data_IF_273560370463
#
_entry.id   IF_273560370463
#
_cell.length_a   1.000
_cell.length_b   1.000
_cell.length_c   1.000
_cell.angle_alpha   90.00
_cell.angle_beta   90.00
_cell.angle_gamma   90.00
#
_symmetry.space_group_name_H-M   'P 1'
#
loop_
_entity.id
_entity.type
_entity.pdbx_description
1 polymer ?
#
# COMPACT_ATOMS: atom_id res chain seq x y z
N UNK A 1 36.91 -12.00 2.03
CA UNK A 1 36.25 -10.55 2.31
C UNK A 1 34.68 -11.26 2.07
N UNK A 2 34.08 -11.52 3.12
CA UNK A 2 32.79 -11.65 3.09
C UNK A 2 32.15 -10.34 2.55
N UNK A 3 31.79 -10.26 1.19
CA UNK A 3 30.86 -8.50 0.76
C UNK A 3 30.07 -8.12 1.39
N UNK A 4 30.75 -6.49 2.02
CA UNK A 4 29.73 -6.48 2.77
C UNK A 4 28.25 -5.52 2.74
N UNK A 5 28.04 -5.51 1.42
CA UNK A 5 26.87 -5.24 0.17
C UNK A 5 25.95 -6.49 0.48
N UNK A 6 26.24 -7.75 0.52
CA UNK A 6 25.36 -9.06 0.96
C UNK A 6 25.42 -9.21 2.43
N UNK A 7 26.22 -8.87 2.94
CA UNK A 7 25.48 -8.83 5.00
C UNK A 7 24.94 -7.75 5.25
N UNK A 8 24.51 -5.99 4.36
CA UNK A 8 23.52 -5.43 4.82
C UNK A 8 22.92 -5.67 3.94
N UNK A 9 21.93 -6.60 2.98
CA UNK A 9 21.35 -6.93 2.25
C UNK A 9 20.45 -8.02 2.97
N UNK A 10 21.07 -8.82 3.41
CA UNK A 10 20.57 -9.72 4.17
C UNK A 10 19.96 -9.82 5.94
N UNK A 11 21.10 -8.38 6.61
CA UNK A 11 20.45 -7.49 7.59
C UNK A 11 19.02 -7.43 7.22
N UNK A 12 18.67 -6.50 6.05
CA UNK A 12 17.40 -5.89 5.76
C UNK A 12 16.42 -7.04 5.30
N UNK A 13 16.82 -8.52 5.14
CA UNK A 13 16.01 -9.26 4.69
C UNK A 13 15.40 -9.61 6.00
N UNK A 14 16.56 -10.15 6.99
CA UNK A 14 16.27 -10.51 8.10
C UNK A 14 15.06 -9.82 9.64
N UNK A 15 15.47 -7.95 8.64
CA UNK A 15 14.14 -6.84 9.68
C UNK A 15 13.65 -6.73 9.11
N UNK A 16 13.01 -7.54 7.63
CA UNK A 16 11.35 -7.24 6.92
C UNK A 16 10.67 -8.53 7.78
N UNK A 17 11.98 -9.77 7.83
CA UNK A 17 11.13 -11.00 8.45
C UNK A 17 10.58 -11.14 9.67
N UNK A 18 11.51 -10.35 10.75
CA UNK A 18 10.98 -10.13 11.83
C UNK A 18 9.33 -8.94 12.23
N UNK A 19 9.97 -8.18 10.98
CA UNK A 19 8.92 -7.56 10.53
C UNK A 19 7.42 -7.72 10.59
N UNK A 20 7.81 -8.84 9.91
CA UNK A 20 6.56 -9.54 9.27
C UNK A 20 5.91 -10.90 10.15
N UNK A 21 6.66 -11.28 11.24
CA UNK A 21 6.36 -11.76 12.14
C UNK A 21 5.41 -11.38 13.77
N UNK A 22 6.09 -10.07 13.71
CA UNK A 22 5.50 -9.24 15.20
C UNK A 22 4.04 -8.61 14.20
N UNK A 23 3.88 -8.20 12.59
CA UNK A 23 2.65 -7.92 12.59
C UNK A 23 1.66 -9.06 12.09
N UNK A 24 2.46 -10.49 11.91
CA UNK A 24 1.34 -11.49 11.68
C UNK A 24 0.75 -12.49 13.00
N UNK A 25 1.63 -11.89 14.07
CA UNK A 25 1.30 -12.17 15.84
C UNK A 25 0.13 -10.97 15.79
N UNK A 26 0.37 -10.20 15.91
CA UNK A 26 -0.55 -8.91 15.84
C UNK A 26 -1.75 -9.23 15.34
N UNK A 27 -1.87 -9.77 13.96
CA UNK A 27 -3.50 -10.08 13.39
C UNK A 27 -3.61 -11.57 14.07
N UNK A 28 -3.07 -12.17 14.47
CA UNK A 28 -3.60 -13.71 15.26
C UNK A 28 -4.53 -12.57 16.72
N UNK A 29 -4.03 -11.98 17.47
CA UNK A 29 -3.55 -11.62 18.66
C UNK A 29 -5.62 -10.73 18.78
N UNK A 30 -5.55 -9.50 17.43
CA UNK A 30 -6.72 -9.36 17.53
C UNK A 30 -7.48 -10.21 17.07
N UNK A 31 -7.56 -11.07 16.57
CA UNK A 31 -8.43 -12.05 15.99
C UNK A 31 -9.23 -13.43 16.99
N UNK A 32 -8.39 -13.23 17.71
CA UNK A 32 -8.33 -14.07 19.21
C UNK A 32 -8.84 -13.57 20.25
N UNK A 33 -8.34 -12.09 20.48
CA UNK A 33 -8.73 -11.92 22.36
C UNK A 33 -9.70 -11.15 22.19
N UNK A 34 -10.60 -10.30 20.48
CA UNK A 34 -11.56 -9.77 20.12
C UNK A 34 -12.38 -9.92 19.65
N UNK A 35 -13.70 -10.20 20.33
CA UNK A 35 -14.48 -10.00 19.88
C UNK A 35 -15.48 -9.18 18.92
N UNK A 36 -15.22 -9.52 17.50
CA UNK A 36 -15.50 -8.45 16.28
C UNK A 36 -16.29 -8.09 16.12
N UNK A 37 -16.95 -7.24 16.10
CA UNK A 37 -18.23 -7.13 15.23
C UNK A 37 -18.54 -7.26 13.99
N UNK A 38 -19.78 -7.72 13.73
CA UNK A 38 -20.41 -8.29 12.21
C UNK A 38 -20.08 -6.90 10.66
N UNK A 39 -18.91 -5.96 11.55
CA UNK A 39 -18.72 -5.17 10.16
C UNK A 39 -17.10 -5.18 9.88
N UNK A 40 -16.34 -4.88 8.92
CA UNK A 40 -15.38 -4.50 8.93
C UNK A 40 -14.57 -3.10 8.95
N UNK A 41 -13.82 -2.97 9.25
CA UNK A 41 -13.75 -1.26 9.05
C UNK A 41 -12.46 -0.67 8.18
N UNK A 42 -12.09 0.31 7.96
CA UNK A 42 -10.75 0.84 7.46
C UNK A 42 -9.92 0.47 7.57
N UNK A 43 -9.50 0.36 8.84
CA UNK A 43 -8.24 0.06 9.90
C UNK A 43 -7.81 -1.72 9.46
N UNK A 44 -8.89 -2.01 9.22
CA UNK A 44 -9.00 -3.40 8.90
C UNK A 44 -8.29 -3.61 7.83
N UNK A 45 -8.98 -2.83 6.91
CA UNK A 45 -8.41 -3.28 5.26
C UNK A 45 -6.96 -2.43 5.04
N UNK A 46 -6.64 -1.17 5.97
CA UNK A 46 -5.36 -1.25 6.26
C UNK A 46 -4.03 -2.18 6.81
N UNK A 47 -4.57 -3.17 7.51
CA UNK A 47 -3.72 -3.93 8.19
C UNK A 47 -3.36 -5.13 7.03
N UNK A 48 -4.80 -5.10 6.40
CA UNK A 48 -3.92 -6.66 5.10
C UNK A 48 -3.47 -5.71 4.16
N UNK A 49 -3.52 -4.30 4.05
CA UNK A 49 -2.52 -3.76 2.86
C UNK A 49 -1.21 -3.27 3.38
N UNK A 50 -1.17 -3.34 4.94
CA UNK A 50 0.67 -3.49 5.42
C UNK A 50 0.85 -4.80 5.22
N UNK A 51 -0.03 -5.97 5.33
CA UNK A 51 0.76 -7.46 5.21
C UNK A 51 0.92 -7.28 3.79
N UNK A 52 0.23 -7.25 2.59
CA UNK A 52 0.16 -7.24 1.74
C UNK A 52 1.92 -6.85 0.64
N UNK A 53 2.11 -5.42 1.11
CA UNK A 53 3.36 -4.49 0.98
C UNK A 53 4.50 -5.64 1.38
N UNK A 54 4.45 -6.06 2.67
CA UNK A 54 5.62 -6.44 3.76
C UNK A 54 5.82 -7.73 3.00
N UNK A 55 5.12 -8.75 2.47
CA UNK A 55 5.16 -9.89 1.63
C UNK A 55 5.66 -9.53 0.19
N UNK A 56 5.00 -8.78 -0.38
CA UNK A 56 5.30 -8.09 -1.51
C UNK A 56 7.13 -7.48 -1.90
N UNK A 57 7.40 -7.02 -0.68
CA UNK A 57 8.60 -6.41 -0.26
C UNK A 57 9.67 -7.37 -0.15
N UNK A 58 9.40 -8.46 0.46
CA UNK A 58 10.18 -9.71 0.85
C UNK A 58 10.05 -10.60 -0.29
N UNK A 59 9.23 -11.11 -1.16
CA UNK A 59 8.83 -11.31 -2.46
C UNK A 59 10.57 -10.59 -3.20
N UNK A 60 10.14 -9.59 -3.27
CA UNK A 60 11.10 -8.97 -4.26
C UNK A 60 12.49 -8.82 -3.79
N UNK A 61 12.88 -8.73 -2.57
CA UNK A 61 14.24 -8.77 -2.13
C UNK A 61 14.50 -10.37 -2.49
N UNK A 62 13.61 -11.49 -2.10
CA UNK A 62 14.18 -12.20 -2.55
C UNK A 62 14.80 -13.11 -3.98
N UNK A 63 13.77 -12.50 -4.47
CA UNK A 63 13.87 -12.80 -5.97
C UNK A 63 14.79 -12.15 -6.65
N UNK A 64 15.37 -11.02 -6.58
CA UNK A 64 16.37 -10.02 -6.43
C UNK A 64 17.78 -10.57 -6.14
N UNK A 65 17.55 -10.98 -5.01
CA UNK A 65 19.06 -11.50 -4.50
C UNK A 65 19.79 -13.10 -5.03
N UNK A 66 18.71 -13.61 -6.03
CA UNK A 66 18.86 -14.63 -7.15
C UNK A 66 19.28 -14.62 -8.06
N UNK A 67 19.24 -13.57 -8.89
CA UNK A 67 19.78 -12.98 -10.45
C UNK A 67 20.91 -12.78 -10.05
N UNK A 68 21.73 -13.03 -10.34
CA UNK A 68 23.32 -12.58 -10.10
C UNK A 68 23.66 -11.56 -10.68
N UNK A 69 22.75 -10.93 -11.97
CA UNK A 69 23.51 -9.69 -12.65
C UNK A 69 22.60 -8.69 -12.86
N UNK A 70 21.44 -8.63 -11.67
CA UNK A 70 20.66 -7.64 -12.10
C UNK A 70 20.94 -6.39 -10.77
N UNK A 71 21.29 -5.44 -10.61
CA UNK A 71 21.36 -4.69 -9.85
C UNK A 71 20.41 -4.15 -9.40
N UNK A 72 20.30 -4.45 -7.75
CA UNK A 72 19.50 -4.35 -6.88
C UNK A 72 19.13 -2.39 -6.80
N UNK A 73 18.06 -1.93 -7.79
CA UNK A 73 17.60 -0.88 -7.64
C UNK A 73 17.24 -0.03 -6.71
N UNK A 74 18.41 0.29 -5.53
CA UNK A 74 18.00 1.13 -4.16
C UNK A 74 16.96 2.34 -4.29
N UNK A 75 17.42 2.75 -5.65
CA UNK A 75 16.26 3.84 -5.69
C UNK A 75 14.78 3.31 -5.51
N UNK A 76 14.48 2.30 -6.48
CA UNK A 76 12.87 1.67 -6.25
C UNK A 76 12.44 1.30 -4.99
N UNK A 77 13.61 0.52 -3.97
CA UNK A 77 13.05 0.27 -2.69
C UNK A 77 13.26 1.35 -1.67
N UNK A 78 13.96 2.44 -2.15
CA UNK A 78 13.64 3.53 -1.39
C UNK A 78 12.23 4.30 -1.18
N UNK A 79 11.56 4.26 -2.36
CA UNK A 79 10.31 4.39 -2.75
C UNK A 79 9.06 3.34 -2.10
N UNK A 80 9.58 2.14 -1.98
CA UNK A 80 8.74 1.25 -1.49
C UNK A 80 8.32 1.70 -0.16
N UNK A 81 9.93 1.87 1.31
CA UNK A 81 10.71 2.12 2.02
C UNK A 81 9.62 3.50 2.40
N UNK A 82 9.21 5.14 1.54
CA UNK A 82 8.61 5.87 1.45
C UNK A 82 7.06 5.57 1.71
N UNK A 83 6.66 5.02 0.83
CA UNK A 83 5.39 4.45 0.49
C UNK A 83 5.03 3.72 2.19
N UNK A 84 5.70 2.88 2.16
CA UNK A 84 5.10 2.12 4.02
C UNK A 84 5.07 2.79 5.11
N UNK A 85 5.97 4.10 5.30
CA UNK A 85 6.12 5.45 6.30
C UNK A 85 4.52 5.85 5.81
N UNK A 86 4.44 6.46 4.48
CA UNK A 86 2.71 6.74 4.49
C UNK A 86 1.79 6.20 4.79
N UNK A 87 2.00 4.74 4.62
CA UNK A 87 0.89 3.42 5.23
C UNK A 87 1.15 3.45 6.56
N UNK A 88 1.82 3.60 7.31
CA UNK A 88 1.96 4.02 8.88
C UNK A 88 0.95 5.10 9.62
N UNK A 89 1.33 6.22 8.92
CA UNK A 89 0.20 7.27 8.88
C UNK A 89 -0.98 6.98 8.33
N UNK A 90 -1.52 6.79 7.52
CA UNK A 90 -2.96 6.50 6.92
C UNK A 90 -3.30 5.24 8.25
N UNK A 91 -2.89 4.26 8.32
CA UNK A 91 -3.43 3.58 9.42
C UNK A 91 -3.39 4.16 11.16
N UNK A 92 -2.41 4.46 11.36
CA UNK A 92 -2.91 5.49 12.53
C UNK A 92 -3.92 6.40 12.30
N UNK A 93 -3.66 7.26 11.59
CA UNK A 93 -5.54 8.02 11.36
C UNK A 93 -6.57 7.22 11.49
N UNK A 94 -6.82 6.02 10.57
CA UNK A 94 -7.83 5.27 10.45
C UNK A 94 -7.96 4.29 11.75
N UNK A 95 -7.12 3.90 12.40
CA UNK A 95 -7.43 3.04 14.03
C UNK A 95 -7.51 4.58 14.53
N UNK A 96 -7.56 5.90 14.95
CA UNK A 96 -7.53 6.81 15.93
C UNK A 96 -8.95 6.74 15.54
N UNK A 97 -9.42 7.49 14.42
CA UNK A 97 -10.91 7.92 14.02
C UNK A 97 -11.83 6.51 14.56
N UNK A 98 -11.53 5.56 13.68
CA UNK A 98 -12.28 4.50 14.17
C UNK A 98 -12.71 4.45 15.95
N UNK A 99 -11.09 4.87 16.23
CA UNK A 99 -11.44 4.30 18.16
C UNK A 99 -12.99 5.48 18.63
N UNK A 100 -12.39 6.86 18.13
CA UNK A 100 -13.70 7.64 18.41
C UNK A 100 -14.81 7.58 18.24
N UNK A 101 -14.71 6.98 16.73
CA UNK A 101 -16.35 6.76 16.32
C UNK A 101 -17.12 5.37 17.26
N UNK A 102 -16.46 4.51 17.48
CA UNK A 102 -16.74 3.66 18.55
C UNK A 102 -17.04 4.20 19.62
N UNK A 103 -16.29 5.02 20.39
CA UNK A 103 -16.96 5.61 21.26
C UNK A 103 -18.05 6.07 21.51
N UNK A 104 -18.26 6.92 21.15
CA UNK A 104 -19.30 8.06 20.64
C UNK A 104 -20.24 7.42 20.47
N UNK A 105 -20.21 6.10 19.65
CA UNK A 105 -21.21 5.05 19.18
C UNK A 105 -21.96 4.57 20.33
N UNK A 106 -20.97 3.73 21.29
CA UNK A 106 -21.45 3.47 22.89
C UNK A 106 -21.62 4.25 23.88
N UNK A 107 -21.25 5.81 23.66
CA UNK A 107 -22.15 6.90 24.81
C UNK A 107 -23.93 6.96 23.95
N UNK A 108 -23.96 7.13 22.44
CA UNK A 108 -25.28 6.98 22.30
C UNK A 108 -26.55 6.02 22.88
N UNK A 109 -25.49 4.68 22.71
CA UNK A 109 -26.42 3.74 23.53
C UNK A 109 -26.75 3.71 25.34
N UNK A 110 -25.29 3.64 25.40
CA UNK A 110 -25.85 4.31 27.04
C UNK A 110 -26.70 5.00 27.54
N UNK A 111 -26.22 6.59 27.06
CA UNK A 111 -27.58 7.87 27.02
C UNK A 111 -28.58 7.26 26.83
N UNK A 112 -29.24 7.27 25.03
CA UNK A 112 -30.10 7.02 24.63
C UNK A 112 -31.06 6.01 24.57
N UNK A 113 -30.03 4.83 25.00
CA UNK A 113 -31.15 3.19 24.30
C UNK A 113 -31.22 2.72 25.93
N UNK A 114 -30.32 2.84 26.70
CA UNK A 114 -30.19 2.19 27.92
C UNK A 114 -30.84 2.96 29.43
N UNK A 115 -30.26 4.22 29.19
CA UNK A 115 -30.66 4.89 30.33
C UNK A 115 -31.83 5.71 30.22
N UNK A 116 -32.56 6.24 28.83
CA UNK A 116 -33.96 6.59 28.39
C UNK A 116 -34.29 5.88 27.55
N UNK A 117 -34.16 4.83 27.22
CA UNK A 117 -35.05 3.61 26.04
C UNK A 117 -35.58 2.60 27.55
N UNK A 118 -35.79 1.69 26.04
CA UNK A 118 -36.51 0.14 26.74
C UNK A 118 -35.50 -0.66 27.98
N UNK A 119 -36.35 -0.49 29.47
CA UNK A 119 -35.02 -1.37 30.23
C UNK A 119 -35.55 -3.28 29.36
N UNK A 120 -36.15 -3.58 28.73
CA UNK A 120 -36.60 -4.75 28.42
C UNK A 120 -35.12 -5.27 27.69
N UNK A 121 -34.55 -4.64 26.97
CA UNK A 121 -33.46 -4.57 26.52
C UNK A 121 -32.05 -4.03 26.55
N UNK A 122 -31.97 -4.01 28.14
CA UNK A 122 -30.98 -3.30 28.57
C UNK A 122 -29.80 -3.79 28.78
N UNK A 123 -30.03 -5.19 28.47
CA UNK A 123 -28.60 -6.83 28.49
C UNK A 123 -28.26 -6.98 27.30
N UNK A 124 -29.13 -6.64 26.27
CA UNK A 124 -28.47 -6.33 25.09
C UNK A 124 -28.08 -5.32 24.23
N UNK A 125 -28.17 -4.75 24.68
CA UNK A 125 -27.36 -3.19 24.63
C UNK A 125 -26.07 -2.92 25.13
N UNK A 126 -26.22 -3.72 26.55
CA UNK A 126 -24.99 -3.81 27.61
C UNK A 126 -23.90 -4.82 26.97
N UNK A 127 -24.64 -5.69 26.07
CA UNK A 127 -23.50 -6.90 25.72
C UNK A 127 -22.78 -6.48 24.14
N UNK A 128 -23.35 -5.67 23.34
CA UNK A 128 -23.35 -5.14 22.63
C UNK A 128 -21.77 -3.76 22.97
N UNK A 129 -22.26 -2.97 23.89
CA UNK A 129 -20.89 -2.14 24.50
C UNK A 129 -20.03 -2.94 25.04
N UNK A 130 -20.24 -3.72 25.46
CA UNK A 130 -18.84 -4.39 26.40
C UNK A 130 -18.09 -5.27 25.04
N UNK A 131 -18.62 -5.50 24.12
CA UNK A 131 -17.63 -6.17 22.67
C UNK A 131 -17.37 -4.92 22.28
N UNK A 132 -18.43 -3.94 21.90
CA UNK A 132 -17.10 -2.85 21.28
C UNK A 132 -16.24 -2.01 22.20
N UNK A 133 -16.35 -1.90 23.22
CA UNK A 133 -15.27 -1.23 23.81
C UNK A 133 -14.25 -2.12 24.41
N UNK A 134 -14.55 -3.54 24.45
CA UNK A 134 -13.21 -4.75 24.52
C UNK A 134 -12.22 -4.65 22.74
N UNK A 135 -13.16 -3.93 22.46
CA UNK A 135 -12.63 -4.25 20.91
C UNK A 135 -11.95 -2.76 20.87
N UNK A 136 -12.18 -1.65 21.07
CA UNK A 136 -12.11 -0.41 21.75
C UNK A 136 -10.40 -0.24 21.81
N UNK A 137 -10.85 -0.92 23.07
CA UNK A 137 -9.61 -1.60 24.38
C UNK A 137 -8.15 -2.25 24.08
N UNK A 138 -8.99 -3.44 23.25
CA UNK A 138 -7.73 -4.23 22.62
C UNK A 138 -6.82 -3.48 21.31
N UNK A 139 -7.67 -2.86 20.43
CA UNK A 139 -6.66 -2.24 19.20
C UNK A 139 -6.00 -0.67 20.15
N UNK A 140 -6.06 -0.23 21.03
CA UNK A 140 -5.30 0.99 22.03
C UNK A 140 -4.49 0.24 22.66
N UNK A 141 -4.64 -0.77 23.33
CA UNK A 141 -3.77 -1.75 24.12
C UNK A 141 -2.60 -2.81 23.61
N UNK A 142 -3.28 -2.68 22.17
CA UNK A 142 -2.12 -3.92 21.27
C UNK A 142 -1.00 -3.48 21.11
N UNK A 143 -0.69 -4.60 19.88
CA UNK A 143 0.41 -4.40 18.70
C UNK A 143 -0.27 -3.31 17.80
N UNK A 144 -1.69 -3.08 17.63
CA UNK A 144 -2.40 -1.76 17.06
C UNK A 144 -2.10 -0.41 17.66
N UNK A 145 -1.68 -0.38 19.23
CA UNK A 145 -1.58 0.59 19.41
C UNK A 145 -0.45 1.71 18.96
N UNK A 146 -0.54 3.46 18.95
CA UNK A 146 0.15 4.35 18.81
C UNK A 146 1.69 3.71 19.06
N UNK A 147 2.01 3.28 20.06
CA UNK A 147 3.25 2.87 20.71
C UNK A 147 4.00 2.41 19.65
N UNK A 148 2.96 1.08 19.38
CA UNK A 148 3.69 0.04 18.03
C UNK A 148 3.65 0.71 16.84
N UNK A 149 2.93 1.74 16.23
CA UNK A 149 3.05 1.88 15.18
C UNK A 149 4.16 3.47 15.07
N UNK A 150 4.51 3.83 16.31
CA UNK A 150 5.65 4.69 16.55
C UNK A 150 7.04 4.09 16.14
N UNK A 151 6.94 3.05 16.67
CA UNK A 151 8.27 1.87 16.93
C UNK A 151 7.85 1.41 15.43
N UNK A 152 7.18 1.26 14.65
CA UNK A 152 7.53 0.48 13.68
C UNK A 152 7.76 1.56 12.38
N UNK A 153 7.57 2.79 12.73
CA UNK A 153 7.98 3.97 11.93
C UNK A 153 9.26 4.79 11.94
N UNK A 154 9.56 4.37 12.82
CA UNK A 154 11.31 4.82 13.78
C UNK A 154 11.87 3.72 12.95
N UNK A 155 11.50 2.21 12.90
CA UNK A 155 12.34 1.61 12.22
C UNK A 155 12.32 1.52 10.51
N UNK A 156 11.26 1.86 10.09
CA UNK A 156 11.36 2.07 8.71
C UNK A 156 12.02 3.23 8.02
N UNK A 157 12.09 3.84 9.23
CA UNK A 157 13.10 5.15 8.96
C UNK A 157 14.26 4.89 9.00
N UNK A 158 14.54 3.61 10.06
CA UNK A 158 15.98 3.64 9.96
C UNK A 158 16.46 2.80 9.06
N UNK A 159 15.09 2.15 7.99
CA UNK A 159 16.12 1.35 7.23
C UNK A 159 15.69 2.08 5.47
N UNK A 160 15.20 3.15 5.82
CA UNK A 160 15.50 3.94 4.38
C UNK A 160 17.05 4.60 4.51
N UNK A 161 17.29 5.37 5.61
CA UNK A 161 18.62 6.03 5.96
C UNK A 161 19.74 5.16 5.63
N UNK A 162 19.22 3.77 6.33
CA UNK A 162 20.47 2.35 6.57
C UNK A 162 21.04 2.12 4.61
N UNK A 163 19.87 2.34 3.98
CA UNK A 163 19.81 2.08 1.80
C UNK A 163 20.57 2.63 1.42
N UNK A 164 20.67 3.99 1.70
CA UNK A 164 21.50 5.08 1.40
C UNK A 164 23.24 4.65 1.21
N UNK A 165 23.80 3.80 2.34
CA UNK A 165 24.75 3.09 2.38
C UNK A 165 24.90 2.22 1.91
N UNK A 166 24.21 1.55 1.07
CA UNK A 166 24.29 0.31 0.46
C UNK A 166 24.75 0.64 -1.17
N UNK A 167 26.39 0.16 -1.22
CA UNK A 167 27.47 0.27 -2.47
C UNK A 167 26.69 0.12 -3.46
N UNK A 168 26.78 0.89 -4.85
CA UNK A 168 26.40 0.47 -5.86
C UNK A 168 27.03 -0.14 -6.67
N UNK A 169 27.36 -0.68 -7.64
CA UNK A 169 27.90 -1.50 -8.70
C UNK A 169 28.47 -0.17 -9.77
N UNK A 170 30.21 0.54 -9.44
CA UNK A 170 30.68 1.64 -10.27
C UNK A 170 30.24 1.16 -11.70
N UNK A 171 29.27 1.69 -12.13
CA UNK A 171 29.15 2.31 -13.85
C UNK A 171 29.58 3.38 -14.25
N UNK A 172 30.25 3.67 -15.43
CA UNK A 172 30.71 4.68 -16.18
C UNK A 172 29.51 5.43 -16.49
N UNK A 173 28.49 6.85 -16.01
CA UNK A 173 27.50 7.12 -16.22
C UNK A 173 27.73 7.68 -18.05
N UNK A 174 26.26 7.26 -18.58
CA UNK A 174 26.42 7.69 -19.69
C UNK A 174 25.30 9.20 -20.50
N UNK A 175 25.26 9.88 -20.58
CA UNK A 175 24.23 10.67 -20.95
C UNK A 175 23.85 10.27 -22.08
N UNK A 176 21.91 10.13 -22.26
CA UNK A 176 21.21 9.28 -23.18
C UNK A 176 20.48 10.35 -23.21
N UNK A 177 19.95 10.69 -25.05
CA UNK A 177 19.15 11.50 -25.81
C UNK A 177 18.02 11.56 -24.99
N UNK A 178 17.12 12.67 -25.27
CA UNK A 178 15.84 13.20 -24.46
C UNK A 178 14.59 12.47 -25.40
N UNK A 179 14.96 11.74 -26.37
CA UNK A 179 13.70 10.88 -26.74
C UNK A 179 13.17 9.96 -25.64
N UNK A 180 14.22 8.92 -25.00
CA UNK A 180 14.39 8.32 -24.09
C UNK A 180 13.68 8.44 -23.23
N UNK A 181 13.52 9.90 -22.84
CA UNK A 181 12.65 10.06 -21.65
C UNK A 181 11.56 11.27 -22.16
N UNK A 182 10.29 10.48 -23.03
CA UNK A 182 9.36 11.22 -23.18
C UNK A 182 8.32 11.72 -22.15
N UNK A 183 7.98 13.07 -22.09
CA UNK A 183 7.10 13.64 -21.02
C UNK A 183 5.78 12.62 -20.75
N UNK A 184 5.55 11.90 -21.95
CA UNK A 184 3.79 11.22 -21.82
C UNK A 184 3.61 10.64 -20.52
N UNK A 185 4.94 10.04 -20.80
CA UNK A 185 4.95 8.58 -19.67
C UNK A 185 4.35 9.32 -18.10
N UNK A 186 5.69 10.42 -17.45
CA UNK A 186 4.99 10.89 -16.15
C UNK A 186 3.34 11.12 -16.33
N UNK A 187 3.47 11.60 -17.33
CA UNK A 187 1.49 12.34 -17.47
C UNK A 187 0.47 11.33 -17.27
N UNK A 188 0.62 10.23 -17.88
CA UNK A 188 -0.66 9.49 -18.06
C UNK A 188 -0.08 8.43 -17.24
N UNK A 189 1.06 8.20 -16.19
CA UNK A 189 1.02 7.94 -14.55
C UNK A 189 0.53 8.79 -13.94
N UNK A 190 0.37 10.42 -13.77
CA UNK A 190 -0.34 11.02 -13.04
C UNK A 190 -1.88 10.89 -13.16
N UNK A 191 -2.17 10.70 -14.55
CA UNK A 191 -4.19 10.70 -14.39
C UNK A 191 -4.08 9.52 -14.60
N UNK A 192 -3.60 8.15 -14.00
CA UNK A 192 -3.68 7.04 -13.77
C UNK A 192 -3.67 6.57 -11.99
N UNK A 193 -3.12 7.56 -11.64
CA UNK A 193 -3.06 7.89 -9.82
C UNK A 193 -4.75 8.74 -9.91
N UNK A 194 -4.79 10.05 -10.03
CA UNK A 194 -6.39 11.03 -10.61
C UNK A 194 -7.46 9.66 -10.29
N UNK A 195 -7.30 9.00 -11.70
CA UNK A 195 -8.67 7.90 -11.71
C UNK A 195 -8.46 6.89 -10.69
N UNK A 196 -7.28 6.25 -10.29
CA UNK A 196 -7.68 5.34 -9.37
C UNK A 196 -7.64 5.65 -8.30
N UNK A 197 -7.55 7.04 -7.61
CA UNK A 197 -7.79 7.74 -6.57
C UNK A 197 -9.39 7.75 -6.25
N UNK A 198 -10.19 8.16 -7.79
CA UNK A 198 -11.46 8.36 -7.68
C UNK A 198 -12.17 7.16 -8.06
N UNK A 199 -11.42 5.80 -7.56
CA UNK A 199 -12.33 4.45 -7.86
C UNK A 199 -12.28 4.22 -6.49
N UNK A 200 -11.74 4.98 -5.61
CA UNK A 200 -11.88 4.41 -4.02
C UNK A 200 -13.20 5.26 -3.43
N UNK A 201 -14.02 4.08 -2.43
CA UNK A 201 -15.02 4.45 -1.50
C UNK A 201 -14.63 5.29 -0.47
N UNK A 202 -14.59 6.62 -0.33
CA UNK A 202 -14.10 6.85 0.94
C UNK A 202 -15.40 7.62 1.58
N UNK A 203 -16.77 7.59 1.18
CA UNK A 203 -17.68 8.22 1.88
C UNK A 203 -18.07 7.24 2.75
N UNK A 204 -17.66 5.45 2.61
CA UNK A 204 -18.03 4.50 3.55
C UNK A 204 -17.28 4.04 5.21
N UNK A 205 -17.19 4.23 6.55
CA UNK A 205 -16.41 3.90 6.64
C UNK A 205 -16.28 2.26 7.58
N UNK A 206 -17.82 1.83 7.27
CA UNK A 206 -18.10 0.37 7.45
C UNK A 206 -18.24 -0.32 6.18
N UNK A 207 -17.64 -1.58 6.35
CA UNK A 207 -17.39 -2.18 5.31
C UNK A 207 -18.32 -3.91 5.29
N UNK A 208 -18.96 -4.27 4.68
CA UNK A 208 -19.29 -5.89 4.47
C UNK A 208 -18.31 -6.52 3.83
N UNK A 209 -17.69 -7.44 3.64
CA UNK A 209 -17.06 -8.52 3.81
C UNK A 209 -16.91 -7.79 2.00
N UNK A 210 -17.65 -7.78 1.15
CA UNK A 210 -17.07 -7.99 -0.26
C UNK A 210 -17.16 -6.46 -0.73
N UNK A 211 -17.28 -5.55 0.27
CA UNK A 211 -17.06 -4.06 0.15
C UNK A 211 -15.46 -3.80 0.84
N UNK A 212 -15.41 -4.36 1.73
CA UNK A 212 -13.87 -4.74 2.36
C UNK A 212 -12.75 -4.98 1.22
N UNK A 213 -13.13 -6.31 0.51
CA UNK A 213 -12.38 -6.48 -0.58
C UNK A 213 -11.92 -5.57 -1.75
N UNK A 214 -13.48 -4.36 -2.20
CA UNK A 214 -13.44 -3.54 -3.04
C UNK A 214 -12.25 -2.54 -2.61
N UNK A 215 -12.44 -2.24 -1.52
CA UNK A 215 -11.56 -1.37 -0.91
C UNK A 215 -10.35 -1.20 -0.74
N UNK A 216 -9.85 -2.74 -0.44
CA UNK A 216 -8.51 -3.48 -0.57
C UNK A 216 -7.78 -3.40 -1.90
N UNK A 217 -8.55 -3.96 -2.98
CA UNK A 217 -8.04 -3.84 -4.20
C UNK A 217 -8.06 -2.64 -4.73
N UNK A 218 -9.21 -1.88 -4.26
CA UNK A 218 -8.83 -0.26 -4.73
C UNK A 218 -7.44 1.03 -4.41
N UNK A 219 -7.68 0.40 -3.12
CA UNK A 219 -6.09 1.29 -2.06
C UNK A 219 -5.19 0.70 -2.79
N UNK A 220 -5.20 -0.67 -2.98
CA UNK A 220 -4.06 -1.49 -3.80
C UNK A 220 -3.42 -1.03 -5.21
N UNK A 221 -4.76 -0.31 -6.46
CA UNK A 221 -4.35 -0.28 -7.42
C UNK A 221 -4.23 1.45 -7.33
N UNK A 222 -5.12 2.14 -6.44
CA UNK A 222 -4.42 3.70 -6.27
C UNK A 222 -2.32 3.63 -5.76
N UNK A 223 -2.43 2.90 -4.89
CA UNK A 223 -0.94 2.37 -4.14
C UNK A 223 0.17 2.19 -5.15
N UNK A 224 -0.27 1.25 -6.25
CA UNK A 224 0.79 0.98 -7.05
C UNK A 224 0.83 2.14 -8.08
N UNK A 225 -0.20 3.11 -8.71
CA UNK A 225 -0.11 4.07 -9.50
C UNK A 225 0.41 4.75 -9.20
N UNK A 226 0.55 5.18 -7.86
CA UNK A 226 1.47 6.19 -6.71
C UNK A 226 2.90 5.82 -7.14
N UNK A 227 3.38 4.49 -6.81
CA UNK A 227 4.58 4.22 -7.04
C UNK A 227 5.15 4.65 -8.50
N UNK A 228 4.33 4.21 -9.78
CA UNK A 228 4.43 4.28 -10.81
C UNK A 228 4.46 5.50 -11.14
N UNK A 229 4.07 6.64 -10.78
CA UNK A 229 4.30 8.11 -11.07
C UNK A 229 5.14 8.41 -10.28
N UNK A 230 5.50 8.52 -8.98
CA UNK A 230 6.87 8.82 -8.54
C UNK A 230 8.39 8.17 -8.85
N UNK A 231 8.29 7.08 -9.71
CA UNK A 231 9.33 6.53 -10.29
C UNK A 231 9.18 7.23 -11.39
N UNK A 232 8.24 7.44 -12.23
CA UNK A 232 8.25 7.81 -13.61
C UNK A 232 8.77 9.43 -13.82
N UNK A 233 8.11 9.68 -12.90
CA UNK A 233 8.65 11.45 -12.87
C UNK A 233 10.47 11.40 -12.56
N UNK A 234 10.35 10.76 -11.42
CA UNK A 234 12.06 10.66 -10.86
C UNK A 234 12.86 10.53 -12.21
N UNK A 235 12.38 9.62 -12.76
CA UNK A 235 13.20 9.07 -14.31
C UNK A 235 13.02 10.22 -14.94
N UNK A 236 12.00 11.03 -15.60
CA UNK A 236 11.76 12.00 -16.28
C UNK A 236 13.04 12.98 -15.83
N UNK A 237 13.02 13.17 -14.87
CA UNK A 237 14.05 14.47 -14.03
C UNK A 237 15.37 14.12 -14.67
N UNK A 238 16.02 13.11 -14.80
CA UNK A 238 17.11 12.85 -15.15
C UNK A 238 17.79 12.98 -16.70
N UNK A 239 16.92 13.42 -17.57
CA UNK A 239 16.82 13.93 -19.08
C UNK A 239 18.24 14.29 -19.21
N UNK A 240 18.56 15.19 -18.04
CA UNK A 240 20.16 15.80 -18.38
C UNK A 240 20.93 15.81 -17.19
N UNK A 241 20.60 14.53 -17.14
CA UNK A 241 21.76 14.26 -15.77
C UNK A 241 22.56 12.69 -16.25
N UNK A 242 23.61 12.90 -16.47
CA UNK A 242 24.42 11.50 -16.63
C UNK A 242 23.91 10.32 -15.87
N UNK A 243 23.07 9.41 -16.42
CA UNK A 243 22.97 8.12 -15.57
C UNK A 243 23.36 7.07 -15.91
N UNK A 244 23.56 5.68 -15.18
CA UNK A 244 23.98 4.11 -15.21
C UNK A 244 23.08 3.77 -16.10
N UNK A 245 23.88 2.84 -16.81
CA UNK A 245 23.25 2.28 -17.59
C UNK A 245 21.75 1.04 -17.40
N UNK A 246 22.61 0.50 -16.54
CA UNK A 246 21.75 -0.68 -15.59
C UNK A 246 20.58 -0.19 -15.10
N UNK A 247 20.25 1.03 -14.77
CA UNK A 247 19.84 2.30 -13.47
C UNK A 247 18.52 2.49 -14.94
N UNK A 248 18.33 3.27 -16.06
CA UNK A 248 17.94 3.60 -17.31
C UNK A 248 16.91 2.38 -17.48
N UNK A 249 17.54 0.97 -17.83
CA UNK A 249 16.72 0.09 -18.01
C UNK A 249 16.31 -0.65 -16.92
N UNK A 250 16.50 -1.00 -15.84
CA UNK A 250 15.84 -1.75 -14.50
C UNK A 250 14.65 -0.45 -14.65
N UNK A 251 14.64 0.60 -14.54
CA UNK A 251 13.73 1.46 -14.04
C UNK A 251 12.34 1.58 -15.14
N UNK A 252 12.42 1.47 -16.92
CA UNK A 252 11.86 1.31 -16.79
C UNK A 252 11.72 -0.16 -17.85
N UNK A 253 12.03 -1.32 -17.28
CA UNK A 253 11.82 -2.72 -17.29
C UNK A 253 10.61 -2.78 -15.90
N UNK A 254 10.98 -2.28 -14.98
CA UNK A 254 9.81 -2.34 -13.73
C UNK A 254 8.57 -1.51 -13.81
N UNK A 255 8.91 -0.04 -14.31
CA UNK A 255 7.78 0.66 -15.04
C UNK A 255 6.64 -0.21 -15.89
N UNK A 256 7.57 -0.51 -16.91
CA UNK A 256 6.82 -2.11 -17.78
C UNK A 256 6.21 -3.12 -16.92
N UNK A 257 6.76 -3.37 -16.06
CA UNK A 257 6.06 -4.59 -15.77
C UNK A 257 5.15 -4.28 -14.17
N UNK A 258 5.49 -3.20 -13.16
CA UNK A 258 3.67 -2.90 -13.08
C UNK A 258 2.45 -2.50 -13.69
N UNK A 259 2.56 -2.33 -15.09
CA UNK A 259 1.46 -2.49 -16.11
C UNK A 259 0.50 -3.36 -15.79
N UNK A 260 1.23 -4.66 -15.65
CA UNK A 260 0.45 -6.20 -15.41
C UNK A 260 -0.32 -6.21 -14.76
N UNK A 261 0.21 -6.23 -12.98
CA UNK A 261 -0.71 -6.14 -12.01
C UNK A 261 -2.04 -5.13 -11.88
N UNK A 262 -1.80 -3.71 -12.19
CA UNK A 262 -2.41 -2.47 -12.81
C UNK A 262 -3.83 -3.12 -13.78
N UNK A 263 -3.27 -3.80 -15.27
CA UNK A 263 -4.46 -4.48 -15.39
C UNK A 263 -5.39 -5.61 -14.89
N UNK A 264 -4.84 -6.04 -13.59
CA UNK A 264 -5.29 -7.62 -13.20
C UNK A 264 -6.25 -6.71 -12.55
N UNK A 265 -5.97 -5.96 -11.55
CA UNK A 265 -6.59 -5.40 -10.67
C UNK A 265 -7.79 -4.48 -11.18
N UNK A 266 -7.70 -3.64 -12.24
CA UNK A 266 -8.68 -2.80 -12.94
C UNK A 266 -9.83 -3.55 -13.61
N UNK A 267 -9.37 -4.93 -14.02
CA UNK A 267 -10.91 -5.75 -14.50
C UNK A 267 -11.27 -6.33 -12.97
N UNK A 268 -10.70 -6.52 -11.99
CA UNK A 268 -10.79 -7.21 -11.11
C UNK A 268 -12.12 -6.05 -10.67
N UNK A 269 -11.61 -4.90 -10.33
CA UNK A 269 -12.72 -3.74 -9.72
C UNK A 269 -13.98 -3.69 -10.73
N UNK A 270 -13.54 -3.24 -12.42
CA UNK A 270 -14.97 -3.76 -13.31
C UNK A 270 -15.66 -4.51 -12.97
N UNK A 271 -15.49 -5.58 -13.05
CA UNK A 271 -16.23 -7.14 -13.30
C UNK A 271 -17.09 -6.35 -11.93
N UNK A 272 -16.52 -6.08 -10.68
CA UNK A 272 -16.91 -6.10 -9.24
C UNK A 272 -18.09 -4.62 -9.65
N UNK A 273 -17.88 -4.04 -10.37
CA UNK A 273 -18.79 -2.65 -10.51
C UNK A 273 -19.86 -3.00 -11.45
N UNK A 274 -19.71 -4.08 -12.53
CA UNK A 274 -20.68 -4.49 -13.20
C UNK A 274 -21.75 -5.01 -12.26
N UNK A 275 -21.21 -6.25 -11.90
CA UNK A 275 -22.04 -7.31 -11.30
C UNK A 275 -22.95 -6.64 -9.49
N UNK A 276 -22.38 -5.46 -9.05
CA UNK A 276 -22.29 -4.95 -8.08
C UNK A 276 -23.17 -3.41 -7.97
N UNK A 277 -22.27 -2.64 -8.99
CA UNK A 277 -23.21 -1.32 -8.72
C UNK A 277 -22.62 -0.23 -10.00
N UNK A 278 -23.22 -0.72 -11.36
CA UNK A 278 -23.28 -0.28 -12.67
C UNK A 278 -23.11 1.05 -12.81
N UNK A 279 -24.11 1.68 -11.87
CA UNK A 279 -24.63 3.13 -12.07
C UNK A 279 -23.29 4.05 -11.47
N UNK A 280 -22.66 3.87 -10.55
CA UNK A 280 -21.38 4.33 -9.35
C UNK A 280 -20.53 5.36 -10.67
N UNK A 281 -20.21 6.34 -10.28
CA UNK A 281 -19.35 7.22 -11.02
C UNK A 281 -17.29 6.40 -11.00
N UNK A 282 -17.32 5.40 -9.73
CA UNK A 282 -16.73 4.31 -10.13
C UNK A 282 -16.20 3.56 -11.26
N UNK A 283 -17.12 3.34 -11.61
CA UNK A 283 -17.00 2.11 -12.91
C UNK A 283 -16.69 2.93 -14.48
N UNK A 284 -16.39 4.24 -14.49
CA UNK A 284 -16.41 5.68 -15.47
C UNK A 284 -14.34 5.56 -14.80
N UNK A 285 -14.27 5.81 -13.61
CA UNK A 285 -12.81 6.06 -13.03
C UNK A 285 -12.42 4.73 -13.49
N UNK A 286 -12.41 3.26 -13.25
CA UNK A 286 -11.74 2.01 -13.17
C UNK A 286 -11.59 2.05 -14.71
N UNK A 287 -12.77 2.18 -15.75
CA UNK A 287 -12.80 2.61 -17.18
C UNK A 287 -11.89 2.97 -17.90
N UNK A 288 -11.99 4.32 -17.68
CA UNK A 288 -10.61 5.35 -17.67
C UNK A 288 -9.16 4.88 -17.87
N UNK A 289 -8.97 4.48 -16.18
CA UNK A 289 -7.85 3.61 -16.13
C UNK A 289 -7.20 2.44 -16.86
N UNK A 290 -8.11 1.76 -17.51
CA UNK A 290 -7.90 0.72 -18.29
C UNK A 290 -7.34 1.18 -19.87
N UNK A 291 -7.77 2.60 -20.58
CA UNK A 291 -7.66 3.26 -21.34
C UNK A 291 -6.17 3.62 -21.31
N UNK A 292 -5.69 4.32 -20.19
CA UNK A 292 -4.38 4.72 -20.07
C UNK A 292 -3.30 3.71 -19.71
N UNK A 293 -3.79 2.39 -19.13
CA UNK A 293 -3.08 1.17 -18.95
C UNK A 293 -2.65 1.22 -20.31
N UNK A 294 -3.89 0.93 -20.79
CA UNK A 294 -3.14 0.02 -22.57
C UNK A 294 -1.71 1.55 -23.33
N UNK A 295 -2.41 2.71 -23.04
CA UNK A 295 -1.50 3.74 -23.67
C UNK A 295 -0.27 3.51 -23.47
N UNK A 296 -0.01 3.15 -22.01
CA UNK A 296 1.30 3.46 -21.06
C UNK A 296 1.80 1.99 -21.71
N UNK A 297 1.48 0.90 -21.95
CA UNK A 297 1.52 -0.30 -22.68
C UNK A 297 2.46 -0.05 -23.41
N UNK A 298 2.04 0.39 -24.49
CA UNK A 298 2.14 0.81 -26.05
C UNK A 298 3.10 1.61 -25.98
N UNK A 299 3.17 2.51 -25.25
CA UNK A 299 4.56 3.65 -25.28
C UNK A 299 5.75 3.17 -24.96
N UNK A 300 5.64 2.62 -23.75
CA UNK A 300 6.00 0.86 -23.40
C UNK A 300 7.43 0.35 -24.12
N UNK A 301 6.34 -0.51 -25.04
CA UNK A 301 6.50 -1.50 -25.52
C UNK A 301 7.29 -0.63 -26.82
N UNK A 302 7.27 0.58 -27.20
CA UNK A 302 7.84 1.18 -28.23
C UNK A 302 9.10 1.52 -27.91
N UNK A 303 9.64 2.24 -26.20
CA UNK A 303 10.74 2.36 -26.21
C UNK A 303 11.45 0.87 -25.58
N UNK A 304 10.72 -0.18 -26.00
CA UNK A 304 11.60 -1.26 -25.52
C UNK A 304 12.27 -1.82 -26.88
N UNK A 305 11.27 -1.66 -27.99
CA UNK A 305 12.34 -1.91 -29.77
C UNK A 305 13.48 -1.17 -29.67
N UNK A 306 14.08 -0.21 -29.03
CA UNK A 306 14.94 1.21 -29.22
C UNK A 306 16.01 0.87 -28.29
N UNK A 307 15.99 -0.54 -27.25
CA UNK A 307 16.88 -0.94 -26.79
C UNK A 307 17.51 -1.92 -27.33
#
# INVERSE_FOLDING_TARGET
MVDKSKSKLILLEYTILTYFILFFLNLIYVNIMVTRPDTLYLSDVMLWIHLFFMISGYIYIKYFQRLKDVQFVVSIYRYILLLMLMLHIVYFISVYLQSFLLIDETLIIIRDKILRGNPALILDFSNVNYTTLSYVTGLLQGINSPLMLLFLTLWTTRLYYTSNRIQQIEEIPKKYDHFLFPFAIPVFWLLLVISSFLSINLLTIRYDALQSLEMFVSIIFFIISLIGFLVSYAWYKRKNVPSKPSQMTSLHRFLALLLLPLIILSVLLLTYHVLTSFQTYRIYSVSVSIGIILILGLLHLRLKRLD
#
